data_IF_256489420968
#
_entry.id   IF_256489420968
#
_cell.length_a   1.000
_cell.length_b   1.000
_cell.length_c   1.000
_cell.angle_alpha   90.00
_cell.angle_beta   90.00
_cell.angle_gamma   90.00
#
_symmetry.space_group_name_H-M   'P 1'
#
loop_
_entity.id
_entity.type
_entity.pdbx_description
1 polymer ?
#
# COMPACT_ATOMS: atom_id res chain seq x y z
N UNK A 1 -10.64 -1.06 2.07
CA UNK A 1 -12.03 -1.94 2.06
C UNK A 1 -12.05 -1.39 0.27
N UNK A 2 -12.21 -2.95 -0.49
CA UNK A 2 -12.59 -2.75 -1.85
C UNK A 2 -14.48 -3.46 -1.40
N UNK A 3 -15.25 -2.81 -1.39
CA UNK A 3 -16.60 -2.96 -1.65
C UNK A 3 -16.31 -3.61 -3.27
N UNK A 4 -16.00 -4.19 -3.53
CA UNK A 4 -16.37 -5.04 -5.07
C UNK A 4 -17.28 -5.87 -5.52
N UNK A 5 -18.74 -5.12 -5.25
CA UNK A 5 -19.53 -5.38 -6.19
C UNK A 5 -19.85 -4.25 -6.34
N UNK A 6 -20.45 -3.63 -7.99
CA UNK A 6 -20.99 -2.87 -8.46
C UNK A 6 -21.98 -3.63 -8.99
N UNK A 7 -23.03 -2.35 -9.83
CA UNK A 7 -24.45 -3.20 -9.92
C UNK A 7 -25.27 -4.02 -9.12
N UNK A 8 -26.18 -4.81 -9.12
CA UNK A 8 -27.30 -5.23 -9.12
C UNK A 8 -26.97 -6.10 -7.08
N UNK A 9 -25.76 -5.97 -7.06
CA UNK A 9 -25.24 -6.65 -5.82
C UNK A 9 -24.42 -5.69 -5.29
N UNK A 10 -24.71 -4.12 -5.28
CA UNK A 10 -23.87 -3.40 -4.73
C UNK A 10 -24.76 -3.11 -3.15
N UNK A 11 -24.02 -3.29 -2.26
CA UNK A 11 -24.21 -3.24 -0.90
C UNK A 11 -25.23 -4.89 -0.57
N UNK A 12 -25.06 -5.59 -1.09
CA UNK A 12 -24.85 -6.88 -0.83
C UNK A 12 -24.01 -7.64 0.10
N UNK A 13 -24.34 -8.48 1.54
CA UNK A 13 -23.46 -9.00 2.38
C UNK A 13 -22.26 -10.12 1.56
N UNK A 14 -21.94 -10.03 0.16
CA UNK A 14 -21.08 -10.79 -0.28
C UNK A 14 -19.75 -9.66 -0.49
N UNK A 15 -18.77 -10.75 -0.66
CA UNK A 15 -17.16 -10.20 -0.09
C UNK A 15 -16.54 -11.04 -1.19
N UNK A 16 -15.68 -10.18 -2.04
CA UNK A 16 -15.10 -10.80 -3.02
C UNK A 16 -13.37 -10.89 -2.76
N UNK A 17 -12.54 -12.06 -2.62
CA UNK A 17 -11.27 -11.72 -2.39
C UNK A 17 -10.48 -11.99 -3.40
N UNK A 18 -9.29 -11.57 -4.05
CA UNK A 18 -8.63 -12.07 -5.05
C UNK A 18 -7.19 -11.97 -4.86
N UNK A 19 -6.49 -12.63 -4.95
CA UNK A 19 -5.34 -13.07 -4.86
C UNK A 19 -4.45 -12.19 -6.44
N UNK A 20 -3.16 -11.72 -6.55
CA UNK A 20 -2.43 -11.44 -7.44
C UNK A 20 -1.11 -11.39 -6.91
N UNK A 21 -0.58 -11.91 -8.10
CA UNK A 21 1.32 -11.81 -8.52
C UNK A 21 1.77 -10.60 -8.75
N UNK A 22 2.84 -10.85 -8.25
CA UNK A 22 4.00 -9.34 -8.82
C UNK A 22 3.58 -8.80 -10.23
N UNK A 23 3.70 -9.69 -11.35
CA UNK A 23 3.24 -9.67 -12.52
C UNK A 23 2.04 -8.75 -12.52
N UNK A 24 0.98 -8.82 -11.64
CA UNK A 24 -0.27 -8.11 -12.07
C UNK A 24 -1.11 -9.20 -12.62
N UNK A 25 -1.27 -10.20 -12.17
CA UNK A 25 -1.92 -11.02 -12.82
C UNK A 25 -2.74 -12.11 -11.59
N UNK A 26 -4.08 -12.08 -11.54
CA UNK A 26 -4.72 -12.60 -10.79
C UNK A 26 -4.79 -14.13 -10.87
N UNK A 27 -4.15 -14.92 -9.67
CA UNK A 27 -4.16 -15.75 -9.20
C UNK A 27 -5.21 -16.73 -8.78
N UNK A 28 -5.84 -15.95 -8.52
CA UNK A 28 -7.43 -16.97 -7.83
C UNK A 28 -8.64 -15.54 -7.42
N UNK A 29 -9.55 -15.41 -7.10
CA UNK A 29 -10.51 -15.21 -6.82
C UNK A 29 -11.75 -15.74 -6.33
N UNK A 30 -12.22 -15.22 -4.86
CA UNK A 30 -13.64 -16.01 -4.54
C UNK A 30 -14.58 -15.02 -4.17
N UNK A 31 -15.73 -14.89 -3.88
CA UNK A 31 -17.02 -14.72 -3.35
C UNK A 31 -17.60 -15.63 -2.78
N UNK A 32 -17.76 -14.70 -1.86
CA UNK A 32 -18.67 -15.46 -0.13
C UNK A 32 -19.85 -14.86 0.64
N UNK A 33 -20.30 -15.21 1.06
CA UNK A 33 -21.78 -14.58 1.36
C UNK A 33 -21.22 -13.97 3.01
N UNK A 34 -20.31 -14.18 3.69
CA UNK A 34 -19.86 -13.43 4.40
C UNK A 34 -18.00 -13.44 4.59
N UNK A 35 -17.70 -12.08 5.25
CA UNK A 35 -15.86 -12.05 5.70
C UNK A 35 -15.04 -12.99 5.93
N UNK A 36 -14.22 -13.39 5.42
CA UNK A 36 -13.36 -14.68 5.93
C UNK A 36 -13.84 -16.02 5.45
N UNK A 37 -15.36 -16.18 5.45
CA UNK A 37 -15.49 -16.84 4.96
C UNK A 37 -14.51 -17.61 3.49
N UNK A 38 -14.23 -19.20 3.37
CA UNK A 38 -13.83 -19.99 2.70
C UNK A 38 -12.57 -19.69 2.01
N UNK A 39 -12.01 -18.40 2.93
CA UNK A 39 -10.51 -18.22 2.60
C UNK A 39 -9.50 -19.19 2.85
N UNK A 40 -9.85 -20.21 3.90
CA UNK A 40 -8.80 -21.61 4.04
C UNK A 40 -9.08 -22.06 2.76
N UNK A 41 -9.82 -22.65 2.46
CA UNK A 41 -9.77 -23.82 1.00
C UNK A 41 -9.23 -22.63 -0.01
N UNK A 42 -9.35 -21.48 0.19
CA UNK A 42 -8.83 -20.73 -1.17
C UNK A 42 -7.23 -21.10 -0.59
N UNK A 43 -7.08 -20.07 0.13
CA UNK A 43 -5.38 -20.59 0.77
C UNK A 43 -4.68 -22.15 0.48
N UNK A 44 -5.16 -23.07 1.37
CA UNK A 44 -5.10 -24.60 0.89
C UNK A 44 -4.81 -24.90 -0.87
N UNK A 45 -5.82 -24.86 -1.58
CA UNK A 45 -5.93 -24.39 -2.90
C UNK A 45 -4.91 -24.06 -3.34
N UNK A 46 -4.53 -22.76 -2.94
CA UNK A 46 -3.06 -21.78 -3.60
C UNK A 46 -1.81 -22.58 -3.19
N UNK A 47 -1.70 -23.11 -1.91
CA UNK A 47 -0.93 -23.74 -1.80
C UNK A 47 -0.81 -24.63 -2.76
N UNK A 48 -1.10 -25.84 -2.69
CA UNK A 48 -1.21 -27.09 -3.42
C UNK A 48 -1.09 -26.54 -4.66
N UNK A 49 -1.31 -25.69 -5.56
CA UNK A 49 -0.80 -25.31 -6.93
C UNK A 49 0.34 -25.09 -7.33
N UNK A 50 0.96 -24.31 -6.09
CA UNK A 50 2.37 -23.80 -6.44
C UNK A 50 3.18 -25.38 -5.92
N UNK A 51 2.87 -26.18 -5.14
CA UNK A 51 3.47 -27.73 -4.81
C UNK A 51 3.79 -28.19 -6.18
N UNK A 52 2.17 -28.14 -6.29
CA UNK A 52 2.36 -29.25 -8.05
C UNK A 52 2.62 -28.25 -9.28
N UNK A 53 2.80 -27.30 -8.86
CA UNK A 53 3.60 -26.49 -10.15
C UNK A 53 5.20 -26.36 -9.96
N UNK A 54 5.66 -27.43 -9.01
CA UNK A 54 6.77 -27.22 -7.90
C UNK A 54 7.58 -25.65 -8.04
N UNK A 55 6.88 -24.66 -7.75
CA UNK A 55 6.89 -23.00 -7.39
C UNK A 55 7.03 -22.61 -5.89
N UNK A 56 8.33 -22.34 -5.83
CA UNK A 56 8.73 -21.95 -4.35
C UNK A 56 7.62 -20.91 -3.78
N UNK A 57 7.38 -21.14 -2.18
CA UNK A 57 6.61 -19.80 -1.78
C UNK A 57 6.97 -18.75 -2.09
N UNK A 58 5.82 -18.12 -1.92
CA UNK A 58 5.94 -16.08 -2.38
C UNK A 58 6.80 -16.02 -0.55
N UNK A 59 7.63 -14.75 -0.89
CA UNK A 59 8.35 -14.17 0.69
C UNK A 59 7.44 -13.70 1.12
N UNK A 60 6.67 -12.96 0.54
CA UNK A 60 5.94 -11.76 1.04
C UNK A 60 4.49 -11.78 0.41
N UNK A 61 3.42 -11.13 1.35
CA UNK A 61 1.97 -11.11 1.27
C UNK A 61 1.56 -10.28 1.90
N UNK A 62 1.09 -9.45 0.36
CA UNK A 62 0.78 -8.01 1.33
C UNK A 62 -1.08 -8.05 1.25
N UNK A 63 -1.45 -7.39 2.30
CA UNK A 63 -3.10 -7.41 2.41
C UNK A 63 -3.49 -6.00 2.77
N UNK A 64 -4.60 -5.84 2.64
CA UNK A 64 -5.15 -4.86 2.88
C UNK A 64 -5.61 -4.21 4.65
N UNK A 65 -6.03 -5.52 5.27
CA UNK A 65 -6.11 -5.46 6.68
C UNK A 65 -5.75 -6.42 7.17
N UNK A 66 -5.54 -6.64 8.09
CA UNK A 66 -4.94 -7.41 9.43
C UNK A 66 -3.69 -7.69 9.31
N UNK A 67 -2.80 -6.92 9.29
CA UNK A 67 -1.61 -7.36 8.77
C UNK A 67 -0.48 -7.08 10.05
N UNK A 68 -0.99 -7.05 11.06
CA UNK A 68 -0.53 -7.18 12.72
C UNK A 68 -1.66 -7.27 13.40
N UNK A 69 -1.28 -7.93 14.30
CA UNK A 69 -1.88 -7.82 15.95
C UNK A 69 -1.56 -7.17 17.21
N UNK A 70 -2.22 -7.25 17.84
CA UNK A 70 -1.70 -6.02 19.09
C UNK A 70 -0.70 -6.87 20.29
N UNK A 71 -0.90 -8.07 19.89
CA UNK A 71 -0.43 -9.49 20.90
C UNK A 71 0.95 -9.44 20.59
N UNK A 72 1.47 -9.33 19.46
CA UNK A 72 2.43 -9.47 19.10
C UNK A 72 2.64 -11.39 18.28
N UNK A 73 1.34 -11.96 18.10
CA UNK A 73 0.96 -13.50 17.21
C UNK A 73 1.08 -13.06 16.34
N UNK A 74 0.85 -14.22 15.23
CA UNK A 74 0.67 -14.66 14.27
C UNK A 74 -0.81 -13.90 13.52
N UNK A 75 -0.36 -12.91 12.54
CA UNK A 75 -1.51 -12.09 12.06
C UNK A 75 -2.49 -12.98 11.13
N UNK A 76 -4.08 -13.11 10.97
CA UNK A 76 -4.82 -14.17 10.53
C UNK A 76 -4.75 -14.06 9.43
N UNK A 77 -3.71 -13.31 8.38
CA UNK A 77 -3.96 -13.36 7.47
C UNK A 77 -2.99 -14.65 6.97
N UNK A 78 -1.40 -14.64 7.70
CA UNK A 78 -0.23 -15.60 7.87
C UNK A 78 -0.75 -17.19 8.49
N UNK A 79 -1.50 -17.38 9.61
CA UNK A 79 -2.24 -18.14 9.84
C UNK A 79 -3.43 -18.77 8.71
N UNK A 80 -3.35 -18.56 7.40
CA UNK A 80 -4.08 -19.24 6.59
C UNK A 80 -3.06 -19.88 5.54
N UNK A 81 -2.12 -19.55 5.84
CA UNK A 81 -0.54 -20.35 4.88
C UNK A 81 -0.16 -21.02 5.61
N UNK A 82 -0.03 -21.98 6.28
CA UNK A 82 0.68 -23.26 7.30
C UNK A 82 1.94 -23.58 6.44
N UNK A 83 1.52 -23.90 5.43
CA UNK A 83 3.08 -24.77 4.78
C UNK A 83 4.00 -23.44 4.01
N UNK A 84 3.77 -22.17 4.64
CA UNK A 84 4.71 -21.12 4.25
C UNK A 84 5.21 -20.46 5.30
N UNK A 85 5.99 -21.08 6.06
CA UNK A 85 6.29 -20.42 7.68
C UNK A 85 7.16 -19.24 7.52
N UNK A 86 7.87 -19.31 6.36
CA UNK A 86 8.56 -17.85 6.15
C UNK A 86 8.09 -16.60 5.34
N UNK A 87 6.70 -16.75 5.09
CA UNK A 87 5.58 -15.93 4.79
C UNK A 87 5.31 -14.76 5.25
N UNK A 88 6.49 -13.05 4.96
CA UNK A 88 5.82 -12.14 5.65
C UNK A 88 4.65 -11.48 5.40
N UNK A 89 3.94 -11.63 5.97
CA UNK A 89 2.75 -10.67 5.65
C UNK A 89 2.81 -9.11 6.20
N UNK A 90 2.74 -7.91 4.51
CA UNK A 90 3.01 -6.49 4.95
C UNK A 90 1.22 -6.04 4.52
N UNK A 91 1.55 -4.78 5.14
CA UNK A 91 0.49 -3.95 4.60
C UNK A 91 0.68 -3.38 3.15
N UNK A 92 -0.41 -3.89 2.77
CA UNK A 92 -0.36 -2.80 1.32
C UNK A 92 -0.37 -1.41 1.32
N UNK A 93 0.68 -0.88 0.89
CA UNK A 93 1.19 0.75 0.70
C UNK A 93 0.24 1.78 0.26
N UNK A 94 -0.45 0.69 -0.79
CA UNK A 94 -1.86 2.43 -1.79
C UNK A 94 -3.05 2.10 -0.85
N UNK A 95 -3.29 0.95 0.23
CA UNK A 95 -4.56 0.90 1.18
C UNK A 95 -4.16 1.77 2.03
N UNK A 96 -2.54 1.44 2.74
CA UNK A 96 -2.30 2.44 3.51
C UNK A 96 -2.63 4.11 3.28
N UNK A 97 -2.11 4.19 2.44
CA UNK A 97 -1.88 5.77 1.37
C UNK A 97 -3.90 6.01 1.37
N UNK A 98 -4.42 5.39 1.19
CA UNK A 98 -6.09 5.63 0.98
C UNK A 98 -6.70 5.93 2.44
N UNK A 99 -6.17 5.50 3.27
CA UNK A 99 -6.63 5.18 4.88
C UNK A 99 -6.07 6.71 5.44
N UNK A 100 -5.32 6.63 4.84
CA UNK A 100 -4.95 8.72 5.42
C UNK A 100 -5.28 9.61 4.64
N UNK A 101 -5.96 9.10 3.32
CA UNK A 101 -6.86 9.69 2.50
C UNK A 101 -8.23 10.32 3.04
N UNK A 102 -9.00 9.17 3.49
CA UNK A 102 -9.82 9.23 4.54
C UNK A 102 -10.34 10.53 5.28
N UNK A 103 -9.06 11.45 5.87
CA UNK A 103 -9.23 12.23 6.33
C UNK A 103 -9.18 13.30 5.34
N UNK A 104 -9.02 13.18 4.15
CA UNK A 104 -9.59 14.42 3.39
C UNK A 104 -10.99 14.86 2.73
N UNK A 105 -11.26 16.05 3.17
CA UNK A 105 -12.81 16.53 2.89
C UNK A 105 -13.23 16.37 1.79
N UNK A 106 -12.92 16.00 0.77
CA UNK A 106 -13.26 15.76 -0.77
C UNK A 106 -12.19 15.30 -1.20
N UNK A 107 -12.77 14.35 -2.19
CA UNK A 107 -11.78 13.91 -3.22
C UNK A 107 -11.07 14.32 -4.30
N UNK A 108 -12.70 15.43 -4.49
CA UNK A 108 -12.42 16.35 -5.77
C UNK A 108 -11.65 17.84 -4.90
N UNK A 109 -10.85 17.83 -3.92
CA UNK A 109 -10.27 18.88 -3.65
C UNK A 109 -9.07 18.95 -4.21
N UNK A 110 -9.07 20.63 -4.79
CA UNK A 110 -7.83 20.99 -5.32
C UNK A 110 -6.40 20.60 -5.41
N UNK A 111 -5.90 20.23 -3.62
CA UNK A 111 -5.42 19.84 -3.32
C UNK A 111 -5.23 18.37 -2.45
N UNK A 112 -6.19 17.28 -3.04
CA UNK A 112 -6.15 15.95 -2.84
C UNK A 112 -5.00 15.17 -3.41
N UNK A 113 -4.55 15.58 -5.25
CA UNK A 113 -3.53 15.02 -5.72
C UNK A 113 -2.33 15.31 -5.05
N UNK A 114 -2.27 16.52 -4.99
CA UNK A 114 -0.72 17.20 -3.94
C UNK A 114 -0.71 16.46 -2.64
N UNK A 115 -1.38 16.29 -1.82
CA UNK A 115 -1.46 15.40 -0.24
C UNK A 115 -1.12 14.13 -1.27
N UNK A 116 -1.79 13.42 -1.73
CA UNK A 116 -1.50 11.47 -2.22
C UNK A 116 -0.18 11.56 -2.59
N UNK A 117 0.74 12.54 -3.84
CA UNK A 117 2.01 12.82 -3.57
C UNK A 117 3.24 12.99 -2.57
N UNK A 118 2.69 13.72 -1.92
CA UNK A 118 3.48 14.20 -0.52
C UNK A 118 3.19 12.80 0.35
N UNK A 119 2.36 12.41 0.28
CA UNK A 119 2.30 10.69 1.09
C UNK A 119 3.20 9.97 0.95
N UNK A 120 2.92 9.56 -0.90
CA UNK A 120 3.96 8.83 -1.30
C UNK A 120 5.27 8.99 -1.18
N UNK A 121 5.76 10.19 -1.63
CA UNK A 121 6.86 10.94 -1.31
C UNK A 121 7.70 10.37 -0.04
N UNK A 122 6.88 10.82 0.91
CA UNK A 122 6.86 10.30 2.30
C UNK A 122 7.59 9.09 3.09
N UNK A 123 6.37 7.70 1.90
CA UNK A 123 6.89 6.57 2.46
C UNK A 123 8.12 5.84 1.34
N UNK A 124 7.79 6.22 0.27
CA UNK A 124 9.19 5.70 -0.92
C UNK A 124 10.21 6.63 -1.26
N UNK A 125 11.23 6.14 -1.65
CA UNK A 125 12.63 6.71 -2.06
C UNK A 125 12.91 6.04 -3.71
N UNK A 126 13.61 6.67 -4.15
CA UNK A 126 14.23 5.64 -5.58
C UNK A 126 15.64 5.25 -4.59
N UNK A 127 15.60 3.78 -4.92
CA UNK A 127 17.13 3.02 -4.74
C UNK A 127 18.40 3.87 -4.87
N UNK A 128 18.88 4.14 -4.27
CA UNK A 128 20.39 4.75 -4.53
C UNK A 128 21.20 4.60 -5.34
N UNK A 129 21.10 2.79 -5.76
CA UNK A 129 22.24 2.13 -6.16
C UNK A 129 21.51 2.76 -7.77
N UNK A 130 20.68 1.91 -8.08
CA UNK A 130 19.44 2.67 -9.86
C UNK A 130 20.01 3.74 -9.44
N UNK A 131 19.18 4.79 -8.95
CA UNK A 131 19.70 6.33 -9.00
C UNK A 131 21.04 6.66 -9.41
N UNK A 132 22.20 5.82 -8.91
CA UNK A 132 23.36 6.07 -9.44
C UNK A 132 23.84 5.39 -10.65
N UNK A 133 22.94 4.70 -10.80
CA UNK A 133 23.66 3.82 -12.23
C UNK A 133 22.95 4.34 -13.34
N UNK A 134 21.99 5.51 -12.97
CA UNK A 134 21.05 6.32 -14.03
C UNK A 134 22.08 7.64 -14.41
N UNK A 135 22.39 7.81 -13.24
CA UNK A 135 23.14 9.61 -12.92
C UNK A 135 24.28 9.01 -14.09
N UNK A 136 25.54 8.26 -13.56
CA UNK A 136 26.05 7.77 -14.49
C UNK A 136 26.18 7.71 -15.62
N UNK A 137 24.81 6.60 -16.17
CA UNK A 137 24.91 6.68 -17.44
C UNK A 137 24.45 7.87 -18.52
N UNK A 138 23.50 8.95 -17.60
CA UNK A 138 23.08 10.01 -18.18
C UNK A 138 24.28 11.01 -18.35
N UNK A 139 25.45 11.39 -17.19
CA UNK A 139 26.48 12.34 -17.41
C UNK A 139 27.59 11.63 -17.89
N UNK A 140 27.78 10.39 -18.01
CA UNK A 140 28.66 10.05 -19.19
C UNK A 140 28.28 10.72 -20.41
N UNK A 141 27.30 10.96 -21.33
CA UNK A 141 26.99 11.14 -22.04
C UNK A 141 27.36 12.87 -22.16
N UNK A 142 27.93 13.49 -23.24
CA UNK A 142 28.78 14.41 -23.55
C UNK A 142 27.82 16.27 -22.79
N UNK A 143 26.43 15.71 -21.99
CA UNK A 143 25.67 16.80 -21.28
C UNK A 143 24.82 16.31 -20.38
N UNK A 144 25.36 17.27 -19.38
CA UNK A 144 24.70 16.86 -18.25
C UNK A 144 23.14 17.41 -18.22
N UNK A 145 22.48 16.90 -18.35
CA UNK A 145 21.38 17.07 -18.55
C UNK A 145 19.99 16.32 -16.85
N UNK A 146 19.56 17.20 -16.34
CA UNK A 146 18.53 16.61 -15.21
C UNK A 146 17.78 15.37 -15.36
N UNK A 147 17.84 14.61 -14.61
CA UNK A 147 17.08 12.99 -14.64
C UNK A 147 15.49 13.50 -14.62
N UNK A 148 14.99 13.23 -15.59
CA UNK A 148 13.37 13.48 -15.37
C UNK A 148 13.06 12.75 -14.42
N UNK A 149 11.56 12.68 -14.10
CA UNK A 149 10.98 11.98 -13.10
C UNK A 149 10.14 10.38 -13.73
N UNK A 150 9.91 10.46 -15.45
CA UNK A 150 9.86 9.76 -16.16
C UNK A 150 10.98 8.39 -16.05
N UNK A 151 12.21 9.00 -16.18
CA UNK A 151 13.18 8.23 -16.30
C UNK A 151 13.44 7.78 -14.73
N UNK A 152 13.15 8.08 -13.86
CA UNK A 152 13.84 7.25 -12.67
C UNK A 152 12.69 6.16 -13.02
N UNK A 153 11.06 7.00 -13.21
CA UNK A 153 10.20 5.79 -13.12
C UNK A 153 10.29 4.45 -13.45
N UNK A 154 10.92 4.69 -14.74
CA UNK A 154 11.85 3.65 -15.42
C UNK A 154 13.13 2.58 -15.04
N UNK A 155 13.83 3.41 -14.58
CA UNK A 155 14.99 2.96 -14.32
C UNK A 155 15.38 2.83 -13.01
N UNK A 156 14.90 3.21 -12.08
CA UNK A 156 15.04 3.12 -10.53
C UNK A 156 14.03 2.64 -10.11
N UNK A 157 14.03 1.52 -8.79
CA UNK A 157 13.48 0.97 -8.08
C UNK A 157 13.11 1.88 -7.12
N UNK A 158 11.61 1.60 -6.34
CA UNK A 158 11.33 2.36 -4.69
C UNK A 158 11.22 1.50 -4.43
N UNK A 159 11.91 1.80 -2.70
CA UNK A 159 11.96 1.37 -1.65
C UNK A 159 11.04 2.53 -0.64
N UNK A 160 11.06 1.91 0.55
CA UNK A 160 10.44 1.89 1.73
C UNK A 160 11.85 2.90 2.82
N UNK A 161 11.75 3.70 3.30
CA UNK A 161 12.61 4.35 3.78
C UNK A 161 12.58 4.16 5.30
N UNK A 162 11.81 2.87 5.94
CA UNK A 162 12.15 2.37 7.08
C UNK A 162 11.22 3.13 8.20
N UNK A 163 10.90 2.64 9.77
CA UNK A 163 9.90 3.16 10.31
C UNK A 163 9.85 4.84 10.21
N UNK A 164 11.02 4.60 11.01
CA UNK A 164 11.86 6.09 11.74
C UNK A 164 11.15 7.51 10.78
N UNK A 165 12.03 7.30 9.37
CA UNK A 165 11.95 7.86 8.63
C UNK A 165 10.50 8.29 7.79
N UNK A 166 9.93 7.65 7.63
CA UNK A 166 8.84 7.15 7.27
C UNK A 166 7.50 8.25 7.97
N UNK A 167 7.26 7.52 9.18
CA UNK A 167 6.85 8.33 10.32
C UNK A 167 7.06 9.78 10.50
N UNK A 168 8.19 10.49 10.86
CA UNK A 168 8.44 11.51 10.26
C UNK A 168 8.16 12.98 9.15
N UNK A 169 8.31 11.74 8.26
CA UNK A 169 7.70 12.48 7.12
C UNK A 169 6.36 12.82 6.69
N UNK A 170 5.63 11.54 6.98
CA UNK A 170 4.57 11.81 7.32
C UNK A 170 3.82 12.65 8.13
N UNK A 171 4.08 12.81 9.25
CA UNK A 171 3.83 14.19 10.52
C UNK A 171 3.84 15.31 10.13
N UNK A 172 4.81 15.31 9.28
CA UNK A 172 5.61 16.88 8.67
C UNK A 172 4.40 16.81 7.27
N UNK A 173 4.27 16.12 6.71
CA UNK A 173 3.22 15.82 6.05
C UNK A 173 1.80 16.39 6.28
N UNK A 174 1.25 15.11 7.30
CA UNK A 174 -0.03 15.94 7.36
C UNK A 174 0.18 17.07 8.57
N UNK A 175 0.98 17.58 8.93
CA UNK A 175 0.95 19.23 9.62
C UNK A 175 0.54 19.74 8.73
N UNK A 176 1.73 19.45 7.45
CA UNK A 176 1.67 21.00 6.59
C UNK A 176 0.28 21.23 5.80
N UNK A 177 -0.33 20.40 5.71
CA UNK A 177 -1.74 20.23 5.36
C UNK A 177 -2.79 20.50 6.36
N UNK A 178 -2.42 20.69 7.33
CA UNK A 178 -3.89 20.58 8.69
C UNK A 178 -3.82 22.26 8.17
N UNK A 179 -5.02 22.50 7.84
CA UNK A 179 -5.40 24.08 7.77
C UNK A 179 -5.05 24.75 6.85
N UNK A 180 -4.35 23.68 5.58
CA UNK A 180 -4.31 24.49 4.19
C UNK A 180 -5.83 24.11 3.18
N UNK A 181 -5.63 25.38 2.93
CA UNK A 181 -6.80 25.28 1.88
C UNK A 181 -6.78 25.82 0.63
N UNK A 182 -7.82 25.74 -0.08
CA UNK A 182 -8.60 25.85 -1.92
C UNK A 182 -8.46 27.33 -2.03
N UNK A 183 -8.24 28.18 -3.36
CA UNK A 183 -8.90 29.11 -3.48
C UNK A 183 -10.06 29.96 -2.79
N UNK A 184 -10.69 29.05 -2.36
CA UNK A 184 -12.04 29.40 -1.52
C UNK A 184 -12.30 29.60 -0.46
N UNK A 185 -11.13 28.63 0.14
CA UNK A 185 -10.93 28.73 1.68
C UNK A 185 -11.59 27.73 2.47
N UNK A 186 -11.61 26.49 1.77
CA UNK A 186 -12.27 25.37 1.79
C UNK A 186 -11.12 24.37 2.55
N UNK A 187 -10.77 23.67 3.17
CA UNK A 187 -9.56 23.10 3.75
C UNK A 187 -9.76 21.40 2.88
N UNK A 188 -8.73 21.61 3.02
CA UNK A 188 -8.04 20.18 2.19
C UNK A 188 -8.42 18.67 3.31
N UNK A 189 -7.99 19.10 4.72
CA UNK A 189 -8.40 18.15 5.37
C UNK A 189 -9.03 18.20 7.06
N UNK A 190 -10.08 17.24 6.93
CA UNK A 190 -10.84 17.64 8.18
C UNK A 190 -10.16 17.22 9.75
N UNK A 191 -9.37 18.36 10.35
CA UNK A 191 -8.17 18.03 11.34
C UNK A 191 -8.83 16.97 12.53
N UNK A 192 -9.93 16.80 13.15
CA UNK A 192 -10.24 16.42 13.62
C UNK A 192 -10.42 14.99 13.26
N UNK A 193 -10.98 14.87 11.86
CA UNK A 193 -11.16 13.07 11.75
C UNK A 193 -9.58 12.55 10.93
N UNK A 194 -8.53 13.59 10.67
CA UNK A 194 -7.26 13.33 10.22
C UNK A 194 -6.71 12.73 11.51
N UNK A 195 -6.62 13.54 12.43
CA UNK A 195 -6.21 13.44 13.67
C UNK A 195 -6.18 11.67 14.53
N UNK A 196 -7.39 11.61 14.26
CA UNK A 196 -7.99 10.12 14.80
C UNK A 196 -7.25 8.97 13.69
N UNK A 197 -7.50 9.18 12.22
CA UNK A 197 -6.76 8.17 11.57
C UNK A 197 -5.45 8.21 11.87
N UNK A 198 -4.50 8.94 11.97
CA UNK A 198 -3.14 9.23 12.08
C UNK A 198 -3.11 8.86 13.20
N UNK A 199 -3.63 9.00 14.13
CA UNK A 199 -3.40 8.24 15.58
C UNK A 199 -3.22 6.68 15.29
N UNK A 200 -4.16 6.19 15.15
CA UNK A 200 -4.29 4.49 14.29
C UNK A 200 -3.68 3.73 13.36
N UNK A 201 -3.53 4.89 12.27
CA UNK A 201 -2.48 4.56 11.43
C UNK A 201 -1.02 4.15 11.57
N UNK A 202 -0.74 4.91 12.29
CA UNK A 202 0.89 5.47 12.71
C UNK A 202 1.72 4.28 13.03
N UNK A 203 1.07 2.79 14.15
CA UNK A 203 0.94 1.91 14.48
C UNK A 203 1.29 0.76 13.47
N UNK A 204 1.07 1.36 11.95
CA UNK A 204 0.94 0.55 10.66
C UNK A 204 1.86 0.81 9.94
N UNK A 205 3.30 1.71 9.90
CA UNK A 205 4.44 2.06 9.47
C UNK A 205 5.30 0.77 9.44
N UNK A 206 5.73 0.55 10.04
CA UNK A 206 6.20 -1.02 10.27
C UNK A 206 5.77 -2.17 9.63
N UNK A 207 4.44 -1.90 9.37
CA UNK A 207 4.09 -2.95 8.60
C UNK A 207 4.10 -2.64 6.62
N UNK A 208 4.18 -1.82 6.21
CA UNK A 208 4.18 -1.27 5.12
C UNK A 208 5.98 -0.89 4.69
N UNK A 209 6.71 -1.63 5.75
CA UNK A 209 8.22 -1.85 5.08
C UNK A 209 8.45 -3.19 5.27
#
# INVERSE_FOLDING_TARGET
VTRKLAGADAGTTQWMTSVGNERGQVLMSVLTAAEGYGLRDMATGLQERYRQAGQDPPSVLYVDRDCCRSDGGTCAAAALFPEWPQLAVRLDVWHYIRRLAAGVTTESHTLYSEFLCRLSRSIFEWDPEDFARLDRAKNGELSRRPIAFKEMARHCRRRTRGVEATERLLDETIKAFTGATDMMGIPVLDSARMREIWRTQRRHIACIQ
#
